data_IF_399787166095
#
_entry.id   IF_399787166095
#
_cell.length_a   1.000
_cell.length_b   1.000
_cell.length_c   1.000
_cell.angle_alpha   90.00
_cell.angle_beta   90.00
_cell.angle_gamma   90.00
#
_symmetry.space_group_name_H-M   'P 1'
#
loop_
_entity.id
_entity.type
_entity.pdbx_description
1 polymer ?
#
# COMPACT_ATOMS: atom_id res chain seq x y z
N UNK A 1 -11.47 -3.25 4.96
CA UNK A 1 -10.36 -3.64 4.51
C UNK A 1 -10.16 -3.86 3.30
N UNK A 2 -8.75 -3.25 2.69
CA UNK A 2 -8.59 -3.83 1.38
C UNK A 2 -7.74 -5.20 1.39
N UNK A 3 -8.67 -6.01 0.51
CA UNK A 3 -7.99 -7.48 0.21
C UNK A 3 -6.47 -7.40 -0.21
N UNK A 4 -6.67 -6.34 -1.13
CA UNK A 4 -5.34 -6.52 -2.24
C UNK A 4 -4.60 -5.27 -1.55
N UNK A 5 -3.47 -5.72 -0.75
CA UNK A 5 -3.19 -4.07 -0.88
C UNK A 5 -1.19 -4.75 -0.71
N UNK A 6 -0.16 -3.81 -0.47
CA UNK A 6 1.26 -4.25 -0.71
C UNK A 6 1.84 -3.66 -2.30
N UNK A 7 3.27 -3.30 -2.06
CA UNK A 7 3.55 -2.91 -3.30
C UNK A 7 4.41 -4.71 -3.59
N UNK A 8 4.92 -5.47 -3.01
CA UNK A 8 5.26 -6.91 -3.45
C UNK A 8 4.64 -7.90 -4.16
N UNK A 9 3.30 -7.72 -4.19
CA UNK A 9 2.49 -8.93 -4.66
C UNK A 9 2.23 -10.00 -3.59
N UNK A 10 1.25 -10.90 -3.99
CA UNK A 10 1.23 -11.75 -3.10
C UNK A 10 2.10 -12.78 -3.12
N UNK A 11 2.17 -13.24 -1.50
CA UNK A 11 3.47 -13.58 -0.98
C UNK A 11 4.03 -15.64 -1.53
N UNK A 12 3.25 -16.07 -2.52
CA UNK A 12 3.37 -17.27 -2.97
C UNK A 12 4.29 -17.44 -4.06
N UNK A 13 4.72 -15.72 -4.61
CA UNK A 13 5.23 -15.64 -5.83
C UNK A 13 6.75 -16.09 -5.74
N UNK A 14 7.44 -16.00 -4.50
CA UNK A 14 8.65 -15.67 -4.31
C UNK A 14 9.55 -16.42 -4.76
N UNK A 15 9.47 -17.49 -5.70
CA UNK A 15 9.94 -18.96 -6.09
C UNK A 15 9.16 -18.75 -7.63
N UNK A 16 9.17 -17.95 -8.16
CA UNK A 16 8.15 -18.27 -9.37
C UNK A 16 9.26 -17.70 -10.52
N UNK A 17 8.75 -17.95 -11.59
CA UNK A 17 9.20 -17.44 -13.15
C UNK A 17 8.59 -16.20 -13.43
N UNK A 18 9.84 -15.23 -13.97
CA UNK A 18 8.97 -13.88 -14.06
C UNK A 18 7.99 -13.61 -14.64
N UNK A 19 8.02 -14.33 -15.70
CA UNK A 19 7.01 -14.34 -16.61
C UNK A 19 5.38 -14.62 -15.40
N UNK A 20 5.37 -15.54 -14.52
CA UNK A 20 4.48 -16.03 -13.96
C UNK A 20 4.24 -14.15 -12.86
N UNK A 21 5.10 -14.04 -12.52
CA UNK A 21 5.28 -12.62 -11.46
C UNK A 21 4.81 -11.94 -12.01
N UNK A 22 5.13 -11.53 -13.23
CA UNK A 22 4.13 -10.37 -14.24
C UNK A 22 2.85 -9.82 -14.88
N UNK A 23 2.16 -11.45 -14.57
CA UNK A 23 1.02 -11.88 -15.11
C UNK A 23 0.12 -11.40 -13.51
N UNK A 24 0.97 -12.04 -12.54
CA UNK A 24 -0.17 -12.17 -11.57
C UNK A 24 -0.26 -10.68 -10.92
N UNK A 25 0.96 -9.97 -11.00
CA UNK A 25 1.47 -8.28 -10.71
C UNK A 25 0.45 -7.40 -11.32
N UNK A 26 0.44 -7.76 -12.49
CA UNK A 26 -0.13 -7.01 -13.85
C UNK A 26 -2.09 -7.19 -13.14
N UNK A 27 -2.56 -8.36 -12.70
CA UNK A 27 -3.70 -8.64 -12.51
C UNK A 27 -4.01 -7.56 -10.59
N UNK A 28 -2.79 -8.30 -10.13
CA UNK A 28 -3.00 -7.46 -8.32
C UNK A 28 -3.19 -6.03 -8.77
N UNK A 29 -1.99 -5.28 -9.19
CA UNK A 29 -2.20 -3.83 -9.43
C UNK A 29 -3.12 -3.05 -9.88
N UNK A 30 -3.70 -3.89 -11.10
CA UNK A 30 -4.73 -3.47 -12.08
C UNK A 30 -5.93 -2.83 -10.94
N UNK A 31 -6.17 -1.66 -11.34
CA UNK A 31 -7.22 -0.80 -10.60
C UNK A 31 -8.44 -0.72 -11.24
N UNK A 32 -8.56 -1.45 -12.52
CA UNK A 32 -10.16 -1.01 -13.22
C UNK A 32 -10.59 -2.81 -13.08
N UNK A 33 -10.26 -3.93 -11.93
CA UNK A 33 -10.87 -5.06 -12.03
C UNK A 33 -11.08 -4.70 -10.27
N UNK A 34 -12.21 -5.79 -10.04
CA UNK A 34 -12.77 -5.44 -8.38
C UNK A 34 -12.25 -6.86 -8.29
N UNK A 35 -12.52 -6.98 -6.48
CA UNK A 35 -11.58 -7.78 -5.99
C UNK A 35 -12.19 -9.10 -6.42
N UNK A 36 -13.60 -9.44 -7.05
CA UNK A 36 -14.11 -10.60 -7.71
C UNK A 36 -13.67 -11.23 -9.00
N UNK A 37 -13.33 -10.39 -9.28
CA UNK A 37 -12.70 -9.88 -11.30
C UNK A 37 -11.07 -10.67 -11.01
N UNK A 38 -10.35 -9.69 -9.91
CA UNK A 38 -9.15 -9.91 -9.63
C UNK A 38 -8.69 -11.47 -9.54
N UNK A 39 -10.03 -11.99 -8.43
CA UNK A 39 -9.59 -13.46 -8.05
C UNK A 39 -9.50 -14.39 -9.21
N UNK A 40 -10.86 -14.06 -9.84
CA UNK A 40 -11.12 -15.01 -11.13
C UNK A 40 -9.79 -14.92 -11.99
N UNK A 41 -9.14 -13.99 -12.26
CA UNK A 41 -7.80 -14.05 -13.48
C UNK A 41 -7.10 -14.59 -12.49
N UNK A 42 -6.56 -14.41 -11.32
CA UNK A 42 -5.81 -15.38 -10.42
C UNK A 42 -6.00 -16.54 -10.65
N UNK A 43 -6.94 -16.89 -10.34
CA UNK A 43 -7.22 -18.73 -10.99
C UNK A 43 -7.05 -19.36 -12.14
N UNK A 44 -7.55 -18.27 -13.39
CA UNK A 44 -6.97 -18.70 -14.75
C UNK A 44 -5.69 -18.97 -14.86
N UNK A 45 -4.73 -18.07 -14.11
CA UNK A 45 -3.50 -17.68 -14.36
C UNK A 45 -2.82 -18.78 -13.55
N UNK A 46 -3.33 -19.13 -12.41
CA UNK A 46 -3.12 -20.30 -11.92
C UNK A 46 -2.96 -21.99 -12.68
N UNK A 47 -4.10 -21.53 -12.78
CA UNK A 47 -4.84 -23.21 -13.70
C UNK A 47 -3.69 -23.44 -14.95
N UNK A 48 -3.10 -21.91 -15.88
CA UNK A 48 -2.71 -22.21 -17.28
C UNK A 48 -1.13 -22.84 -16.80
N UNK A 49 -0.51 -21.76 -15.52
CA UNK A 49 1.02 -21.85 -15.67
C UNK A 49 1.26 -22.56 -13.99
N UNK A 50 0.69 -22.46 -12.50
CA UNK A 50 1.43 -23.11 -11.46
C UNK A 50 1.58 -24.40 -11.45
N UNK A 51 2.26 -24.85 -11.31
CA UNK A 51 2.23 -26.44 -11.24
C UNK A 51 3.15 -26.81 -10.02
N UNK A 52 2.28 -28.41 -9.12
CA UNK A 52 3.62 -29.15 -8.38
C UNK A 52 3.58 -28.12 -6.99
N UNK A 53 4.16 -27.66 -5.94
CA UNK A 53 4.07 -26.66 -5.07
C UNK A 53 3.84 -25.46 -5.08
N UNK A 54 4.02 -25.00 -6.13
CA UNK A 54 3.19 -23.51 -6.49
C UNK A 54 2.01 -23.01 -6.28
N UNK A 55 1.34 -24.77 -6.91
CA UNK A 55 -0.50 -24.81 -7.27
C UNK A 55 -0.72 -24.90 -6.00
N UNK A 56 -0.19 -25.46 -5.15
CA UNK A 56 -0.68 -25.88 -3.70
C UNK A 56 -0.43 -24.35 -2.65
N UNK A 57 0.71 -23.81 -3.14
CA UNK A 57 0.94 -22.34 -2.58
C UNK A 57 -0.52 -21.01 -3.01
N UNK A 58 0.03 -21.50 -3.99
CA UNK A 58 -1.88 -20.25 -4.22
C UNK A 58 -3.11 -21.06 -3.67
N UNK A 59 -3.28 -22.71 -3.89
CA UNK A 59 -4.51 -22.57 -3.56
C UNK A 59 -4.92 -22.28 -1.79
N UNK A 60 -3.82 -22.32 -0.99
CA UNK A 60 -3.56 -22.11 0.06
C UNK A 60 -4.11 -20.33 0.08
N UNK A 61 -3.18 -19.58 -0.86
CA UNK A 61 -3.59 -17.93 -0.61
C UNK A 61 -4.98 -18.29 -1.60
N UNK A 62 -5.88 -18.55 -2.51
CA UNK A 62 -6.92 -18.22 -3.11
C UNK A 62 -8.25 -18.65 -1.90
N UNK A 63 -7.80 -19.64 -0.83
CA UNK A 63 -8.85 -19.42 0.25
C UNK A 63 -8.51 -18.84 1.30
N UNK A 64 -8.13 -18.55 1.45
CA UNK A 64 -7.71 -17.13 2.43
C UNK A 64 -8.26 -15.97 1.81
N UNK A 65 -8.26 -15.85 0.78
CA UNK A 65 -9.09 -14.93 -0.23
C UNK A 65 -10.28 -14.75 -0.20
N UNK A 66 -10.64 -15.71 -0.64
CA UNK A 66 -11.89 -15.99 -0.40
C UNK A 66 -12.21 -16.26 1.02
N UNK A 67 -12.23 -16.39 1.95
CA UNK A 67 -12.75 -15.82 3.14
C UNK A 67 -13.14 -14.42 3.42
N UNK A 68 -11.93 -13.84 2.93
CA UNK A 68 -11.61 -12.15 3.04
C UNK A 68 -12.22 -11.48 2.89
N UNK A 69 -12.66 -12.28 1.22
CA UNK A 69 -14.03 -11.75 0.26
C UNK A 69 -15.30 -12.26 1.13
N UNK A 70 -15.55 -12.71 1.44
CA UNK A 70 -16.56 -13.79 2.15
C UNK A 70 -16.89 -12.74 3.73
N UNK A 71 -15.79 -12.51 4.48
CA UNK A 71 -16.15 -11.87 5.67
C UNK A 71 -16.17 -10.49 5.33
N UNK A 72 -15.67 -10.01 4.57
CA UNK A 72 -16.01 -8.22 3.49
C UNK A 72 -17.49 -8.03 3.34
N UNK A 73 -18.22 -9.24 2.56
CA UNK A 73 -19.31 -9.22 2.43
C UNK A 73 -20.69 -8.99 3.17
N UNK A 74 -20.15 -10.46 4.35
CA UNK A 74 -20.89 -10.18 5.42
C UNK A 74 -21.14 -8.65 6.02
N UNK A 75 -19.31 -8.37 6.56
CA UNK A 75 -19.63 -7.11 6.95
C UNK A 75 -20.24 -5.78 6.28
N UNK A 76 -20.41 -5.54 5.00
CA UNK A 76 -21.20 -5.16 4.34
C UNK A 76 -22.82 -5.01 4.39
N UNK A 77 -22.86 -6.31 4.49
CA UNK A 77 -24.05 -6.39 4.42
C UNK A 77 -24.88 -6.20 5.77
N UNK A 78 -23.93 -6.43 6.84
CA UNK A 78 -24.55 -6.28 8.83
C UNK A 78 -24.54 -4.62 8.44
N UNK A 79 -23.86 -4.02 7.57
CA UNK A 79 -24.12 -2.41 7.70
C UNK A 79 -25.43 -1.81 8.12
N UNK A 80 -25.96 -0.81 8.66
CA UNK A 80 -26.88 -0.01 8.43
C UNK A 80 -27.02 0.58 6.79
N UNK A 81 -28.49 0.42 6.40
CA UNK A 81 -28.63 1.32 4.97
C UNK A 81 -27.66 2.83 4.50
N UNK A 82 -27.97 3.35 5.78
CA UNK A 82 -27.09 4.71 5.38
C UNK A 82 -25.04 4.33 5.50
N UNK A 83 -24.90 3.22 5.87
CA UNK A 83 -23.47 2.94 6.24
C UNK A 83 -23.50 2.75 4.96
N UNK A 84 -24.25 1.87 3.90
CA UNK A 84 -23.97 0.88 2.52
C UNK A 84 -24.30 2.00 1.58
N UNK A 85 -24.84 2.69 1.96
CA UNK A 85 -24.91 4.08 1.08
C UNK A 85 -23.41 5.08 0.80
N UNK A 86 -23.34 5.20 2.16
CA UNK A 86 -21.74 5.91 2.42
C UNK A 86 -20.73 5.34 1.74
N UNK A 87 -20.87 4.13 1.96
CA UNK A 87 -19.18 3.17 1.93
C UNK A 87 -19.56 2.81 -0.04
N UNK A 88 -20.59 2.77 -0.85
CA UNK A 88 -20.74 2.65 -1.86
C UNK A 88 -20.21 4.55 -2.55
N UNK A 89 -20.82 5.54 -2.21
CA UNK A 89 -19.73 6.40 -2.77
C UNK A 89 -18.37 6.85 -1.85
N UNK A 90 -18.46 6.13 -1.35
CA UNK A 90 -16.45 6.27 -0.78
C UNK A 90 -16.01 5.70 -1.99
N UNK A 91 -16.48 4.21 -2.31
CA UNK A 91 -15.91 3.43 -3.22
C UNK A 91 -15.87 4.10 -4.52
N UNK A 92 -17.11 4.22 -5.05
CA UNK A 92 -17.00 5.01 -6.53
C UNK A 92 -16.15 6.27 -6.43
N UNK A 93 -15.90 7.11 -5.66
CA UNK A 93 -14.94 8.63 -4.96
C UNK A 93 -14.07 7.88 -5.20
N UNK A 94 -13.15 6.98 -5.00
CA UNK A 94 -11.82 6.25 -4.93
C UNK A 94 -11.26 5.29 -6.54
N UNK A 95 -12.43 5.24 -6.93
CA UNK A 95 -12.62 4.83 -8.56
C UNK A 95 -12.69 5.85 -9.27
N UNK A 96 -13.24 6.87 -9.31
CA UNK A 96 -12.70 8.82 -10.11
C UNK A 96 -11.31 8.74 -10.01
N UNK A 97 -10.86 9.35 -8.42
CA UNK A 97 -9.84 9.24 -7.67
C UNK A 97 -8.60 8.73 -8.97
N UNK A 98 -8.71 7.31 -8.55
CA UNK A 98 -7.76 6.53 -9.69
C UNK A 98 -8.14 6.71 -11.08
N UNK A 99 -8.92 6.80 -11.67
CA UNK A 99 -9.20 7.03 -13.16
C UNK A 99 -8.59 8.50 -13.49
N UNK A 100 -8.88 9.31 -12.53
CA UNK A 100 -8.40 10.84 -12.99
C UNK A 100 -6.52 10.68 -12.90
N UNK A 101 -6.41 9.98 -11.88
CA UNK A 101 -4.38 9.99 -11.38
C UNK A 101 -3.75 8.92 -12.82
N UNK A 102 -4.40 7.72 -13.31
CA UNK A 102 -4.55 7.08 -14.38
C UNK A 102 -4.56 7.51 -15.75
N UNK A 103 -5.07 8.76 -15.56
CA UNK A 103 -5.15 9.54 -17.06
C UNK A 103 -4.02 10.72 -17.29
N UNK A 104 -3.85 11.20 -16.13
CA UNK A 104 -2.81 12.01 -15.83
C UNK A 104 -1.52 11.66 -17.37
N UNK A 105 -0.76 12.44 -17.06
CA UNK A 105 0.73 12.65 -18.06
C UNK A 105 1.36 11.81 -16.79
N UNK A 106 2.68 11.23 -17.54
CA UNK A 106 3.57 10.73 -16.09
C UNK A 106 4.39 11.52 -15.45
N UNK A 107 4.77 12.56 -15.79
CA UNK A 107 5.69 13.58 -14.91
C UNK A 107 4.58 14.37 -14.33
N UNK A 108 3.43 14.40 -14.53
CA UNK A 108 2.44 15.37 -13.01
C UNK A 108 1.95 13.94 -11.98
N UNK A 109 2.23 12.86 -12.59
CA UNK A 109 1.62 11.83 -11.66
C UNK A 109 2.79 11.92 -10.25
N UNK A 110 4.02 12.15 -10.95
CA UNK A 110 5.16 12.18 -10.48
C UNK A 110 5.17 13.26 -9.02
N UNK A 111 4.93 14.48 -9.67
CA UNK A 111 5.11 15.73 -9.32
C UNK A 111 3.51 15.67 -7.74
N UNK A 112 2.28 14.78 -8.29
CA UNK A 112 1.63 14.65 -7.29
C UNK A 112 2.07 13.83 -6.18
N UNK A 113 1.94 12.53 -6.98
CA UNK A 113 3.72 11.31 -5.77
C UNK A 113 4.31 12.33 -4.88
N UNK A 114 4.87 13.72 -4.85
CA UNK A 114 5.58 14.28 -4.18
C UNK A 114 4.52 14.65 -2.79
N UNK A 115 3.69 15.46 -3.11
CA UNK A 115 2.79 15.92 -2.41
C UNK A 115 1.93 14.88 -1.56
N UNK A 116 1.61 13.65 -1.68
CA UNK A 116 0.64 12.48 -1.40
C UNK A 116 1.54 11.47 -0.57
N UNK A 117 2.10 11.32 0.62
CA UNK A 117 2.72 10.47 1.44
C UNK A 117 1.56 8.71 0.84
N UNK A 118 0.63 8.95 0.76
CA UNK A 118 0.00 7.73 -0.27
C UNK A 118 0.19 7.14 -1.58
N UNK A 119 0.96 8.13 -2.40
CA UNK A 119 0.67 7.85 -3.72
C UNK A 119 2.27 7.69 -4.24
N UNK A 120 3.33 7.82 -3.12
CA UNK A 120 4.64 7.70 -3.50
C UNK A 120 4.89 6.12 -4.71
N UNK A 121 4.88 6.37 -6.08
CA UNK A 121 4.75 4.72 -6.69
C UNK A 121 6.40 5.12 -6.71
N UNK A 122 6.92 4.33 -5.84
CA UNK A 122 8.51 4.15 -5.92
C UNK A 122 8.65 3.16 -7.46
N UNK A 123 8.95 4.13 -8.47
CA UNK A 123 9.10 3.91 -9.74
C UNK A 123 10.26 4.82 -9.88
N UNK A 124 11.24 4.06 -8.99
CA UNK A 124 12.79 4.36 -9.95
C UNK A 124 13.80 3.19 -9.14
N UNK A 125 14.44 2.73 -10.42
CA UNK A 125 14.88 1.59 -10.97
C UNK A 125 16.83 1.85 -10.44
N UNK A 126 17.60 1.33 -9.93
CA UNK A 126 18.72 1.49 -9.61
C UNK A 126 19.53 2.66 -8.79
N UNK A 127 19.46 2.37 -7.39
CA UNK A 127 20.96 1.66 -6.60
C UNK A 127 20.83 1.68 -5.06
N UNK A 128 21.29 0.48 -4.97
CA UNK A 128 21.09 -0.17 -3.44
C UNK A 128 21.42 1.06 -2.90
N UNK A 129 21.06 1.50 -1.73
CA UNK A 129 21.65 1.69 -0.47
C UNK A 129 21.35 0.91 0.68
N UNK A 130 22.59 0.00 1.14
CA UNK A 130 22.15 -1.05 2.18
C UNK A 130 21.64 -0.68 3.14
N UNK A 131 20.47 -1.39 3.53
CA UNK A 131 19.57 -1.21 4.53
C UNK A 131 19.95 -2.74 5.50
N UNK A 132 20.17 -2.33 6.79
CA UNK A 132 20.33 -3.17 7.43
C UNK A 132 19.52 -4.38 7.83
N UNK A 133 19.96 -5.83 7.79
CA UNK A 133 19.50 -7.17 7.41
C UNK A 133 18.89 -7.52 8.87
N UNK A 134 18.85 -7.15 9.80
CA UNK A 134 18.37 -7.46 10.81
C UNK A 134 17.60 -6.33 11.58
N UNK A 135 16.43 -6.66 12.45
CA UNK A 135 15.49 -6.22 13.60
C UNK A 135 16.24 -5.19 14.53
N UNK A 136 17.28 -6.06 15.02
CA UNK A 136 17.74 -5.20 15.96
C UNK A 136 18.41 -4.22 15.52
N UNK A 137 19.53 -3.86 13.94
CA UNK A 137 19.65 -2.80 13.60
C UNK A 137 18.46 -1.92 13.39
N UNK A 138 17.67 -2.33 12.72
CA UNK A 138 16.48 -1.02 12.58
C UNK A 138 15.70 -0.52 13.85
N UNK A 139 16.13 -1.41 15.10
CA UNK A 139 15.56 -0.77 16.53
C UNK A 139 16.66 0.12 16.86
N UNK A 140 17.81 -0.11 16.96
CA UNK A 140 18.59 0.76 17.19
C UNK A 140 19.04 2.22 16.67
N UNK A 141 18.80 2.05 15.26
CA UNK A 141 18.47 3.69 14.14
C UNK A 141 17.27 4.42 14.44
N UNK A 142 16.40 3.51 15.07
CA UNK A 142 15.16 4.47 15.30
C UNK A 142 15.01 4.72 16.68
N UNK A 143 15.69 4.57 17.81
CA UNK A 143 16.25 4.90 19.21
C UNK A 143 17.15 6.32 18.74
N UNK A 144 17.80 6.07 17.93
CA UNK A 144 18.91 7.27 17.95
C UNK A 144 18.42 8.34 17.01
N UNK A 145 17.32 8.12 15.97
CA UNK A 145 16.61 8.98 15.46
C UNK A 145 15.91 10.07 16.26
N UNK A 146 14.52 9.27 16.95
CA UNK A 146 14.02 9.22 17.92
C UNK A 146 14.49 10.78 19.26
N UNK A 147 15.92 10.10 19.32
CA UNK A 147 16.40 11.36 20.64
C UNK A 147 16.86 12.57 19.78
N UNK A 148 17.51 12.21 18.62
CA UNK A 148 17.80 13.92 17.76
C UNK A 148 16.52 14.92 17.50
N UNK A 149 15.15 13.77 17.13
CA UNK A 149 14.12 15.13 17.07
C UNK A 149 13.66 15.44 18.13
N UNK A 150 13.16 14.60 19.27
CA UNK A 150 13.37 15.28 20.75
C UNK A 150 14.43 16.36 21.05
N UNK A 151 15.39 16.05 20.58
CA UNK A 151 16.35 17.17 20.94
C UNK A 151 15.52 18.45 20.18
N UNK A 152 15.98 18.48 19.00
CA UNK A 152 15.39 19.68 18.04
C UNK A 152 14.12 19.98 17.94
N UNK A 153 13.15 19.28 19.17
CA UNK A 153 11.66 20.35 19.32
C UNK A 153 12.12 20.67 20.76
N UNK A 154 13.04 20.24 21.31
CA UNK A 154 13.37 21.00 22.68
C UNK A 154 14.23 22.57 22.60
N UNK A 155 15.18 22.53 21.26
CA UNK A 155 15.87 23.71 20.69
C UNK A 155 14.79 24.53 20.39
N UNK A 156 13.62 24.05 19.14
CA UNK A 156 12.80 24.74 18.55
C UNK A 156 12.00 25.80 19.87
N UNK A 157 11.42 24.92 20.77
CA UNK A 157 10.59 25.74 22.22
C UNK A 157 11.34 26.34 22.74
N UNK A 158 12.73 26.69 22.93
CA UNK A 158 13.26 27.56 23.71
C UNK A 158 14.04 28.65 23.11
N UNK A 159 14.27 28.80 21.21
CA UNK A 159 13.84 29.31 20.69
C UNK A 159 12.51 30.10 20.74
N UNK A 160 11.59 29.58 20.08
CA UNK A 160 10.23 30.19 20.16
C UNK A 160 10.07 31.23 22.02
N UNK A 161 10.42 30.87 22.66
CA UNK A 161 10.23 31.60 24.08
C UNK A 161 10.96 32.70 24.38
N UNK A 162 12.22 32.78 23.87
CA UNK A 162 13.11 33.75 23.74
C UNK A 162 12.78 34.66 23.29
N UNK A 163 12.02 34.43 21.41
CA UNK A 163 11.52 35.24 20.74
C UNK A 163 10.78 35.82 21.23
N UNK A 164 9.89 35.35 21.78
CA UNK A 164 8.33 36.33 22.53
C UNK A 164 9.03 37.04 23.44
N UNK A 165 9.79 36.55 24.12
CA UNK A 165 10.30 37.60 25.12
C UNK A 165 10.96 38.52 24.93
N UNK A 166 11.50 38.80 23.71
CA UNK A 166 12.32 40.08 22.75
C UNK A 166 11.02 40.61 22.14
N UNK A 167 10.14 40.38 22.19
CA UNK A 167 9.17 41.20 21.45
C UNK A 167 8.29 42.27 22.43
N UNK A 168 8.38 41.92 23.81
CA UNK A 168 7.69 42.71 24.87
C UNK A 168 8.37 43.78 25.31
N UNK A 169 9.56 43.84 24.52
CA UNK A 169 10.99 45.06 25.41
C UNK A 169 11.04 46.01 24.01
N UNK A 170 10.31 46.46 23.32
CA UNK A 170 9.84 47.71 22.20
C UNK A 170 8.44 48.17 22.24
#
# INVERSE_FOLDING_TARGET
MQTFKGVCGPGFLKNESGEVVDKIRHVWFNDELNVEQKQAEFRKIAKEMLKGESAKRFDQFDQKLSKNIAERQQTIQAMSQAGRDAYNKWTNMRKEERTFLAALPAEVRVELGLICPCCKTDKTGGQQSAAPKTRAARAAVAEEEADKLALGLAQADAQALTSAAMSECF
#
